data_IF_320276972201
#
_entry.id   IF_320276972201
#
_cell.length_a   1.000
_cell.length_b   1.000
_cell.length_c   1.000
_cell.angle_alpha   90.00
_cell.angle_beta   90.00
_cell.angle_gamma   90.00
#
_symmetry.space_group_name_H-M   'P 1'
#
loop_
_entity.id
_entity.type
_entity.pdbx_description
1 polymer ?
#
# COMPACT_ATOMS: atom_id res chain seq x y z
N UNK A 1 27.28 52.64 -20.15
CA UNK A 1 26.09 52.02 -19.70
C UNK A 1 25.13 52.57 -19.62
N UNK A 2 24.10 51.93 -20.68
CA UNK A 2 22.97 52.58 -21.05
C UNK A 2 21.79 52.00 -20.09
N UNK A 3 20.98 52.59 -20.39
CA UNK A 3 19.05 52.39 -19.68
C UNK A 3 18.96 51.16 -19.97
N UNK A 4 19.16 49.91 -19.65
CA UNK A 4 18.18 48.83 -20.27
C UNK A 4 16.82 48.65 -20.90
N UNK A 5 15.95 49.24 -20.16
CA UNK A 5 14.88 49.20 -21.34
C UNK A 5 14.59 50.34 -22.47
N UNK A 6 15.36 51.38 -22.09
CA UNK A 6 15.46 52.37 -23.40
C UNK A 6 16.54 51.58 -24.72
N UNK A 7 17.98 50.99 -24.10
CA UNK A 7 18.47 49.76 -25.31
C UNK A 7 17.08 48.68 -25.93
N UNK A 8 16.74 48.37 -25.00
CA UNK A 8 15.29 46.93 -25.57
C UNK A 8 14.63 47.87 -26.54
N UNK A 9 13.64 49.08 -26.28
CA UNK A 9 12.92 49.82 -26.86
C UNK A 9 13.40 50.05 -28.26
N UNK A 10 14.45 50.46 -28.44
CA UNK A 10 15.66 50.94 -29.17
C UNK A 10 15.78 50.20 -30.14
N UNK A 11 16.00 49.02 -30.01
CA UNK A 11 16.61 47.44 -30.54
C UNK A 11 15.52 46.48 -31.09
N UNK A 12 14.80 46.84 -30.03
CA UNK A 12 13.19 45.82 -29.97
C UNK A 12 11.92 46.40 -30.20
N UNK A 13 11.25 47.90 -30.43
CA UNK A 13 10.43 48.15 -30.58
C UNK A 13 8.89 47.23 -30.37
N UNK A 14 7.90 47.80 -29.57
CA UNK A 14 7.30 46.46 -28.95
C UNK A 14 6.21 45.77 -29.98
N UNK A 15 6.25 46.41 -31.22
CA UNK A 15 5.60 45.89 -32.25
C UNK A 15 6.34 44.91 -32.90
N UNK A 16 7.77 44.45 -32.55
CA UNK A 16 8.34 43.43 -33.29
C UNK A 16 8.50 42.55 -32.16
N UNK A 17 7.92 42.56 -31.12
CA UNK A 17 8.84 41.20 -29.87
C UNK A 17 8.16 39.82 -30.19
N UNK A 18 6.57 40.15 -30.64
CA UNK A 18 6.09 38.98 -30.55
C UNK A 18 6.43 37.86 -31.04
N UNK A 19 7.25 38.20 -32.20
CA UNK A 19 8.42 37.19 -33.22
C UNK A 19 9.40 36.36 -32.62
N UNK A 20 9.82 36.97 -31.60
CA UNK A 20 11.57 36.72 -31.03
C UNK A 20 10.85 35.82 -30.15
N UNK A 21 11.79 34.22 -30.23
CA UNK A 21 11.57 33.63 -29.40
C UNK A 21 13.17 33.41 -29.14
N UNK A 22 14.09 33.95 -29.39
CA UNK A 22 15.32 33.77 -28.90
C UNK A 22 16.09 35.30 -28.30
N UNK A 23 16.19 36.00 -27.15
CA UNK A 23 16.97 37.51 -27.03
C UNK A 23 18.29 37.08 -26.15
N UNK A 24 19.45 37.83 -26.94
CA UNK A 24 20.71 37.62 -26.19
C UNK A 24 21.37 39.21 -25.98
N UNK A 25 20.92 39.87 -24.63
CA UNK A 25 21.43 41.28 -24.39
C UNK A 25 22.68 41.25 -23.76
N UNK A 26 23.66 39.85 -23.76
CA UNK A 26 24.63 39.62 -22.53
C UNK A 26 25.67 40.33 -22.71
N UNK A 27 26.06 40.91 -21.76
CA UNK A 27 27.55 41.96 -21.97
C UNK A 27 27.43 43.52 -22.50
N UNK A 28 26.16 43.79 -22.68
CA UNK A 28 25.80 44.99 -23.47
C UNK A 28 26.18 46.55 -22.53
N UNK A 29 26.69 46.21 -21.20
CA UNK A 29 26.62 47.49 -20.36
C UNK A 29 25.38 47.76 -19.84
N UNK A 30 24.02 47.37 -20.01
CA UNK A 30 22.88 47.71 -19.14
C UNK A 30 22.87 47.79 -17.84
N UNK A 31 22.09 49.02 -17.59
CA UNK A 31 21.86 48.96 -16.11
C UNK A 31 20.37 49.19 -15.88
N UNK A 32 19.96 49.34 -14.60
CA UNK A 32 18.72 49.28 -14.10
C UNK A 32 17.72 48.28 -14.36
N UNK A 33 16.40 48.66 -14.19
CA UNK A 33 15.71 47.93 -14.79
C UNK A 33 14.83 47.66 -16.49
N UNK A 34 14.99 45.84 -16.26
CA UNK A 34 14.54 45.57 -17.26
C UNK A 34 12.87 45.08 -17.79
N UNK A 35 12.17 45.52 -18.72
CA UNK A 35 10.69 44.60 -18.49
C UNK A 35 10.26 44.57 -20.09
N UNK A 36 10.50 42.71 -19.90
CA UNK A 36 9.96 42.05 -21.27
C UNK A 36 9.35 42.08 -21.32
N UNK A 37 8.00 43.52 -21.16
CA UNK A 37 6.65 43.31 -21.81
C UNK A 37 6.60 43.14 -23.74
N UNK A 38 5.37 42.14 -23.83
CA UNK A 38 4.92 41.95 -25.26
C UNK A 38 6.47 40.84 -25.89
N UNK A 39 7.10 40.14 -25.29
CA UNK A 39 7.97 38.52 -25.47
C UNK A 39 6.97 37.77 -25.45
N UNK A 40 5.51 37.56 -25.68
CA UNK A 40 4.70 36.30 -25.63
C UNK A 40 5.35 35.01 -25.41
N UNK A 41 6.46 34.84 -27.25
CA UNK A 41 6.68 33.93 -27.52
C UNK A 41 8.11 33.25 -27.28
N UNK A 42 8.89 34.51 -26.31
CA UNK A 42 10.07 34.11 -25.99
C UNK A 42 10.65 32.71 -25.13
N UNK A 43 10.93 31.97 -25.52
CA UNK A 43 12.12 30.79 -25.33
C UNK A 43 13.05 30.75 -24.52
N UNK A 44 14.24 31.46 -24.59
CA UNK A 44 15.10 31.75 -24.44
C UNK A 44 15.93 33.65 -24.05
N UNK A 45 16.60 33.66 -23.02
CA UNK A 45 16.63 34.97 -22.40
C UNK A 45 18.28 35.01 -21.93
N UNK A 46 18.96 35.49 -22.61
CA UNK A 46 20.32 35.46 -22.09
C UNK A 46 20.47 37.39 -21.95
N UNK A 47 21.04 37.52 -20.55
CA UNK A 47 20.93 39.14 -20.25
C UNK A 47 22.13 39.19 -19.29
N UNK A 48 23.03 37.92 -19.27
CA UNK A 48 24.37 37.68 -18.56
C UNK A 48 24.63 39.24 -18.84
N UNK A 49 25.74 39.59 -17.40
CA UNK A 49 26.92 40.45 -17.63
C UNK A 49 26.91 41.96 -17.62
N UNK A 50 25.42 42.39 -17.49
CA UNK A 50 25.02 43.69 -16.87
C UNK A 50 24.93 43.94 -15.38
N UNK A 51 24.41 45.13 -15.71
CA UNK A 51 24.31 46.01 -14.03
C UNK A 51 22.83 46.44 -14.01
N UNK A 52 21.79 44.97 -14.39
CA UNK A 52 20.41 45.02 -14.32
C UNK A 52 20.40 44.61 -12.53
N UNK A 53 19.15 45.46 -12.00
CA UNK A 53 19.15 45.58 -10.67
C UNK A 53 17.47 45.14 -10.75
N UNK A 54 16.34 44.85 -11.51
CA UNK A 54 15.15 44.50 -11.76
C UNK A 54 14.90 43.94 -12.99
N UNK A 55 14.19 42.64 -13.10
CA UNK A 55 14.06 41.93 -14.20
C UNK A 55 12.70 41.59 -13.92
N UNK A 56 11.92 41.99 -15.06
CA UNK A 56 10.29 41.30 -15.36
C UNK A 56 9.93 41.15 -16.44
N UNK A 57 9.60 39.24 -15.90
CA UNK A 57 9.44 38.46 -17.03
C UNK A 57 7.82 38.24 -16.82
N UNK A 58 6.95 38.82 -16.45
CA UNK A 58 5.57 38.20 -16.73
C UNK A 58 4.89 38.21 -17.64
N UNK A 59 5.25 38.40 -18.96
CA UNK A 59 5.05 37.79 -20.51
C UNK A 59 5.63 36.68 -20.54
N UNK A 60 6.58 36.33 -20.65
CA UNK A 60 7.63 35.29 -20.62
C UNK A 60 6.87 34.10 -20.46
N UNK A 61 5.98 33.83 -20.84
CA UNK A 61 5.14 32.10 -20.61
C UNK A 61 5.77 31.34 -21.32
N UNK A 62 6.23 31.51 -22.17
CA UNK A 62 7.06 30.15 -22.65
C UNK A 62 8.38 30.13 -22.78
N UNK A 63 8.60 30.98 -21.68
CA UNK A 63 10.35 30.73 -20.99
C UNK A 63 10.76 29.73 -20.77
N UNK A 64 12.02 28.91 -21.64
CA UNK A 64 12.63 27.60 -21.12
C UNK A 64 14.17 27.60 -20.58
N UNK A 65 14.58 28.82 -21.05
CA UNK A 65 15.85 28.96 -20.63
C UNK A 65 16.29 30.62 -20.07
N UNK A 66 16.42 30.97 -19.20
CA UNK A 66 16.62 31.98 -18.64
C UNK A 66 18.86 32.17 -18.31
N UNK A 67 19.17 32.87 -18.68
CA UNK A 67 20.39 33.02 -18.29
C UNK A 67 20.61 34.80 -17.41
N UNK A 68 20.66 35.42 -16.64
CA UNK A 68 20.68 36.75 -16.16
C UNK A 68 21.52 36.55 -14.98
N UNK A 69 22.77 35.90 -15.20
CA UNK A 69 23.97 35.91 -14.22
C UNK A 69 25.13 36.75 -14.29
N UNK A 70 25.40 37.14 -13.18
CA UNK A 70 26.32 38.44 -13.57
C UNK A 70 25.39 39.71 -13.61
N UNK A 71 24.76 39.83 -12.43
CA UNK A 71 23.81 41.05 -12.75
C UNK A 71 23.49 41.78 -11.27
N UNK A 72 23.18 42.69 -11.01
CA UNK A 72 22.25 43.21 -9.43
C UNK A 72 21.09 43.26 -8.91
N UNK A 73 19.96 41.70 -9.42
CA UNK A 73 18.84 41.38 -8.93
C UNK A 73 18.94 41.21 -7.53
N UNK A 74 18.08 42.01 -6.68
CA UNK A 74 17.47 41.65 -5.90
C UNK A 74 16.51 40.56 -5.44
N UNK A 75 15.27 40.52 -6.51
CA UNK A 75 14.76 39.79 -6.31
C UNK A 75 13.96 39.62 -7.82
N UNK A 76 13.79 38.36 -7.80
CA UNK A 76 13.00 38.03 -9.31
C UNK A 76 11.91 37.14 -9.06
N UNK A 77 10.50 37.00 -10.16
CA UNK A 77 9.78 36.42 -10.03
C UNK A 77 9.61 35.66 -11.25
N UNK A 78 9.41 34.12 -10.80
CA UNK A 78 9.30 33.12 -11.73
C UNK A 78 7.99 32.28 -12.00
N UNK A 79 6.86 33.08 -11.00
CA UNK A 79 5.36 32.59 -11.38
C UNK A 79 4.62 32.36 -12.99
N UNK A 80 5.13 32.97 -13.79
CA UNK A 80 4.74 33.02 -15.04
C UNK A 80 5.54 31.80 -16.07
N UNK A 81 6.86 32.19 -15.29
CA UNK A 81 7.81 30.77 -15.91
C UNK A 81 7.68 29.60 -16.15
N UNK A 82 6.27 28.84 -15.84
CA UNK A 82 5.83 27.17 -15.88
C UNK A 82 6.77 26.36 -16.75
N UNK A 83 7.49 27.10 -17.44
CA UNK A 83 8.14 26.56 -18.89
C UNK A 83 9.67 25.89 -18.46
N UNK A 84 10.38 26.74 -17.75
CA UNK A 84 11.53 27.14 -17.11
C UNK A 84 12.04 26.02 -17.17
N UNK A 85 13.40 25.22 -18.02
CA UNK A 85 14.14 24.11 -17.65
C UNK A 85 15.69 24.09 -16.90
N UNK A 86 16.09 25.39 -17.84
CA UNK A 86 17.04 25.77 -17.15
C UNK A 86 17.34 27.41 -16.18
N UNK A 87 18.05 27.76 -15.62
CA UNK A 87 17.80 28.78 -14.56
C UNK A 87 19.03 28.88 -14.41
N UNK A 88 19.77 30.02 -14.90
CA UNK A 88 20.99 30.54 -14.39
C UNK A 88 20.78 31.85 -13.72
N UNK A 89 20.50 32.03 -12.38
CA UNK A 89 20.83 33.55 -12.11
C UNK A 89 21.45 33.63 -10.69
N UNK A 90 23.05 33.01 -10.90
CA UNK A 90 24.19 33.18 -10.19
C UNK A 90 24.58 34.39 -10.30
N UNK A 91 25.59 35.19 -9.67
CA UNK A 91 26.50 35.99 -9.34
C UNK A 91 25.38 37.23 -9.48
N UNK A 92 24.19 37.17 -8.71
CA UNK A 92 23.60 38.38 -7.90
C UNK A 92 23.41 38.68 -6.71
N UNK A 93 22.18 39.56 -6.72
CA UNK A 93 22.11 40.24 -4.79
C UNK A 93 20.79 39.07 -4.13
N UNK A 94 20.36 38.11 -5.11
CA UNK A 94 18.80 37.55 -4.34
C UNK A 94 18.90 36.83 -2.85
N UNK A 95 17.82 37.41 -1.89
CA UNK A 95 18.17 37.25 -0.71
C UNK A 95 16.49 35.90 -0.56
N UNK A 96 15.61 36.49 -1.07
CA UNK A 96 14.54 35.31 -1.15
C UNK A 96 13.89 34.97 -2.69
N UNK A 97 14.03 34.17 -3.07
CA UNK A 97 13.54 33.52 -4.14
C UNK A 97 12.71 32.07 -3.75
N UNK A 98 11.56 32.03 -4.64
CA UNK A 98 10.07 31.09 -3.91
C UNK A 98 10.52 29.94 -5.15
N UNK A 99 11.47 29.03 -4.53
CA UNK A 99 11.48 27.94 -5.44
C UNK A 99 10.44 27.15 -5.77
N UNK A 100 8.96 27.23 -4.81
CA UNK A 100 7.83 26.28 -5.00
C UNK A 100 7.32 27.11 -6.33
N UNK A 101 7.60 27.65 -6.82
CA UNK A 101 6.78 28.28 -8.65
C UNK A 101 7.37 27.89 -9.57
N UNK A 102 8.66 27.18 -9.06
CA UNK A 102 9.85 26.25 -10.76
C UNK A 102 8.92 24.91 -10.63
N UNK A 103 8.21 24.48 -11.67
CA UNK A 103 7.81 23.44 -11.67
C UNK A 103 8.95 22.26 -11.80
N UNK A 104 8.66 21.27 -10.70
CA UNK A 104 9.47 20.19 -10.27
C UNK A 104 9.69 19.11 -11.33
N UNK A 105 8.69 19.32 -12.43
CA UNK A 105 9.22 17.74 -13.66
C UNK A 105 9.66 18.58 -14.61
N UNK A 106 9.99 19.66 -14.68
CA UNK A 106 10.76 20.39 -16.03
C UNK A 106 12.03 20.96 -16.03
N UNK A 107 12.55 21.18 -14.60
CA UNK A 107 13.68 22.08 -13.94
C UNK A 107 14.33 20.91 -14.09
N UNK A 108 15.72 21.06 -15.01
CA UNK A 108 16.52 20.32 -15.55
C UNK A 108 18.30 20.93 -14.56
N UNK A 109 18.45 22.05 -14.72
CA UNK A 109 19.48 22.93 -14.72
C UNK A 109 19.32 24.09 -13.87
N UNK A 110 19.97 24.58 -12.57
CA UNK A 110 19.57 25.33 -11.39
C UNK A 110 21.07 25.45 -11.10
N UNK A 111 21.80 27.08 -11.48
CA UNK A 111 22.33 27.80 -10.73
C UNK A 111 21.71 29.36 -10.05
N UNK A 112 22.50 28.83 -8.79
CA UNK A 112 22.07 29.97 -7.63
C UNK A 112 23.22 30.56 -6.83
N UNK A 113 24.43 29.87 -7.61
CA UNK A 113 25.95 30.26 -6.54
C UNK A 113 25.90 32.11 -6.59
N UNK A 114 26.88 32.48 -5.61
CA UNK A 114 27.18 33.30 -5.52
C UNK A 114 26.08 34.81 -5.58
N UNK A 115 24.80 34.30 -4.61
CA UNK A 115 24.01 35.36 -4.41
C UNK A 115 23.58 35.30 -2.61
N UNK A 116 22.92 35.95 -1.75
CA UNK A 116 22.36 36.04 -0.83
C UNK A 116 21.68 35.33 0.41
N UNK A 117 21.41 34.58 -0.55
CA UNK A 117 20.28 33.91 0.22
C UNK A 117 20.47 33.27 1.83
N UNK A 118 19.64 33.21 3.25
CA UNK A 118 19.73 33.48 3.82
C UNK A 118 20.37 32.35 4.85
N UNK A 119 20.84 31.89 5.68
CA UNK A 119 20.95 30.69 6.99
C UNK A 119 19.68 29.29 6.12
N UNK A 120 19.72 28.59 5.92
CA UNK A 120 19.09 27.42 5.23
C UNK A 120 19.25 26.22 5.04
N UNK A 121 18.49 25.30 4.85
CA UNK A 121 19.04 24.13 4.36
C UNK A 121 18.81 23.52 3.08
N UNK A 122 18.66 22.35 2.57
CA UNK A 122 18.16 22.12 1.27
C UNK A 122 17.13 21.99 0.68
N UNK A 123 16.01 21.39 1.64
CA UNK A 123 14.76 20.89 1.29
C UNK A 123 14.44 21.59 0.16
N UNK A 124 14.02 23.01 0.12
CA UNK A 124 13.76 23.39 -1.31
C UNK A 124 13.98 22.76 -2.73
N UNK A 125 15.21 22.01 -3.23
CA UNK A 125 15.36 21.43 -4.02
C UNK A 125 15.28 19.97 -3.84
N UNK A 126 14.74 19.47 -2.71
CA UNK A 126 14.24 17.68 -2.88
C UNK A 126 13.01 17.60 -4.05
N UNK A 127 12.19 18.28 -4.22
CA UNK A 127 11.25 17.80 -5.35
C UNK A 127 11.22 17.74 -6.58
N UNK A 128 12.77 18.39 -7.42
CA UNK A 128 12.97 18.14 -8.44
C UNK A 128 14.10 17.18 -9.06
N UNK A 129 13.13 16.20 -8.72
CA UNK A 129 13.51 14.76 -9.25
C UNK A 129 14.40 14.76 -11.02
N UNK A 130 14.38 15.74 -11.65
CA UNK A 130 14.39 15.50 -12.73
C UNK A 130 16.26 16.40 -12.81
N UNK A 131 16.20 17.07 -11.90
CA UNK A 131 17.53 17.81 -11.95
C UNK A 131 18.68 17.46 -11.98
N UNK A 132 19.63 17.47 -12.91
CA UNK A 132 20.91 17.31 -13.25
C UNK A 132 21.70 17.82 -12.88
N UNK A 133 21.62 18.82 -12.73
CA UNK A 133 22.92 20.10 -12.37
C UNK A 133 22.17 21.29 -10.84
N UNK A 134 22.86 21.10 -10.38
CA UNK A 134 22.63 22.04 -8.98
C UNK A 134 23.75 23.05 -8.60
N UNK A 135 23.87 24.49 -8.47
CA UNK A 135 24.84 25.24 -7.95
C UNK A 135 24.52 26.16 -7.36
N UNK A 136 24.94 25.48 -6.19
CA UNK A 136 24.80 26.85 -4.47
C UNK A 136 25.22 27.24 -3.97
N UNK A 137 26.66 27.41 -4.46
CA UNK A 137 28.12 27.60 -3.14
C UNK A 137 28.18 29.05 -3.67
N UNK A 138 29.47 29.22 -3.44
CA UNK A 138 30.31 30.49 -3.16
C UNK A 138 31.30 30.41 -3.89
N UNK A 139 31.43 31.08 -5.39
CA UNK A 139 32.78 31.61 -6.25
C UNK A 139 33.77 32.16 -5.35
N UNK A 140 33.79 32.88 -4.83
CA UNK A 140 34.67 34.30 -4.05
C UNK A 140 34.77 33.66 -2.76
N UNK A 141 36.53 34.03 -2.51
CA UNK A 141 37.10 34.40 -1.15
C UNK A 141 36.05 35.86 -0.78
N UNK A 142 36.11 36.10 0.86
CA UNK A 142 34.85 36.80 1.04
C UNK A 142 35.82 38.25 0.68
N UNK A 143 35.80 38.84 -0.01
CA UNK A 143 37.01 39.85 -0.41
C UNK A 143 35.58 40.94 -0.60
N UNK A 144 35.55 41.61 0.76
CA UNK A 144 35.58 42.68 1.44
C UNK A 144 34.80 44.16 0.37
N UNK A 145 33.91 44.08 -0.19
CA UNK A 145 32.89 44.89 -0.89
C UNK A 145 31.68 44.82 -1.18
N UNK A 146 31.60 43.64 -1.19
CA UNK A 146 29.89 42.93 -0.99
C UNK A 146 29.63 42.14 -0.74
N UNK A 147 29.15 41.93 0.36
CA UNK A 147 28.59 40.77 1.71
C UNK A 147 27.55 39.95 0.85
N UNK A 148 27.75 39.64 -0.45
CA UNK A 148 26.89 38.39 -0.87
C UNK A 148 27.61 36.98 -0.80
N UNK A 149 26.89 36.20 0.12
CA UNK A 149 27.35 34.94 0.06
C UNK A 149 26.28 33.76 0.45
N UNK A 150 25.35 32.77 -0.11
CA UNK A 150 24.58 32.06 0.14
C UNK A 150 25.12 30.90 1.25
N UNK A 151 24.01 31.01 1.91
CA UNK A 151 24.31 30.76 3.15
C UNK A 151 23.31 28.96 4.01
N UNK A 152 23.94 28.52 2.75
CA UNK A 152 23.52 26.94 2.40
C UNK A 152 23.69 26.39 3.86
N UNK A 153 23.54 25.84 5.12
CA UNK A 153 24.10 24.60 5.71
C UNK A 153 23.30 23.09 5.89
N UNK A 154 24.06 22.41 6.21
CA UNK A 154 23.55 21.30 6.94
C UNK A 154 23.71 19.99 5.94
N UNK A 155 23.08 19.26 6.23
CA UNK A 155 23.15 17.55 5.15
C UNK A 155 22.30 17.45 3.85
N UNK A 156 23.81 16.90 2.96
CA UNK A 156 23.01 16.94 1.73
C UNK A 156 21.63 15.80 1.51
N UNK A 157 21.56 15.29 2.71
CA UNK A 157 19.71 14.25 2.73
C UNK A 157 19.01 14.74 2.35
N UNK A 158 18.69 15.80 2.31
CA UNK A 158 17.40 16.82 1.51
C UNK A 158 17.51 16.38 -0.17
N UNK A 159 18.75 15.95 -0.57
CA UNK A 159 18.89 15.62 -1.96
C UNK A 159 19.01 13.97 -2.42
N UNK A 160 18.56 13.54 -1.44
CA UNK A 160 18.75 12.21 -1.66
C UNK A 160 17.62 11.52 -2.77
N UNK A 161 16.33 12.13 -3.50
CA UNK A 161 15.59 11.76 -3.90
C UNK A 161 16.21 12.09 -5.57
N UNK A 162 17.05 13.07 -5.80
CA UNK A 162 17.67 13.51 -6.97
C UNK A 162 18.17 12.59 -7.85
N UNK A 163 17.36 11.63 -8.13
CA UNK A 163 18.21 10.54 -9.25
C UNK A 163 19.00 10.65 -9.99
N UNK A 164 18.23 12.03 -10.58
CA UNK A 164 19.48 12.33 -11.99
C UNK A 164 20.44 13.56 -11.67
N UNK A 165 20.65 13.78 -10.63
CA UNK A 165 21.71 14.66 -10.23
C UNK A 165 22.95 14.37 -10.80
N UNK A 166 23.36 14.65 -11.96
CA UNK A 166 24.95 14.41 -12.56
C UNK A 166 26.27 15.10 -11.66
N UNK A 167 26.09 16.46 -11.44
CA UNK A 167 26.74 17.93 -11.20
C UNK A 167 25.71 18.87 -10.00
N UNK A 168 26.67 18.14 -8.98
CA UNK A 168 26.65 19.82 -7.65
C UNK A 168 27.62 20.35 -7.10
N UNK A 169 27.66 22.14 -7.07
CA UNK A 169 27.95 22.85 -6.11
C UNK A 169 27.87 23.54 -5.23
N UNK A 170 28.69 22.80 -3.93
CA UNK A 170 28.17 23.58 -2.79
C UNK A 170 29.40 24.04 -2.43
N UNK A 171 30.29 24.65 -3.43
CA UNK A 171 31.54 25.33 -2.84
C UNK A 171 31.42 26.45 -1.64
N UNK A 172 32.33 26.86 -1.06
CA UNK A 172 31.94 27.99 0.34
C UNK A 172 30.87 27.93 0.73
N UNK A 173 30.48 26.73 1.45
CA UNK A 173 29.20 26.44 2.15
C UNK A 173 29.15 25.86 3.82
N UNK A 174 27.71 26.24 4.16
CA UNK A 174 28.73 25.27 5.76
C UNK A 174 27.65 24.20 5.77
N UNK A 175 28.06 23.18 4.60
CA UNK A 175 27.47 22.21 4.17
C UNK A 175 28.74 21.25 4.80
N UNK A 176 27.98 20.10 5.87
CA UNK A 176 29.15 19.10 6.79
C UNK A 176 28.93 17.69 6.39
N UNK A 177 27.55 17.35 5.77
CA UNK A 177 27.99 16.04 5.63
C UNK A 177 26.72 15.44 4.55
N UNK A 178 26.90 14.19 4.74
CA UNK A 178 25.51 13.42 3.87
C UNK A 178 25.84 12.82 2.61
N UNK A 179 27.26 13.01 2.10
CA UNK A 179 27.87 11.98 0.63
C UNK A 179 27.35 10.94 0.42
N UNK A 180 26.94 10.05 1.57
CA UNK A 180 26.22 9.31 1.99
C UNK A 180 24.91 9.11 0.70
N UNK A 181 24.15 10.01 0.63
CA UNK A 181 22.50 10.13 0.06
C UNK A 181 22.54 10.55 -1.01
N UNK A 182 23.63 11.05 -1.73
CA UNK A 182 24.37 11.36 -2.92
C UNK A 182 23.53 10.43 -4.09
N UNK A 183 22.59 10.56 -4.69
CA UNK A 183 22.72 9.88 -6.43
C UNK A 183 23.98 9.10 -6.91
N UNK A 184 23.71 8.28 -6.94
CA UNK A 184 24.40 6.86 -8.07
C UNK A 184 25.24 7.74 -9.09
N UNK A 185 24.00 8.35 -9.75
CA UNK A 185 24.04 9.35 -10.82
C UNK A 185 25.22 10.68 -11.27
N UNK A 186 25.71 10.94 -9.93
CA UNK A 186 26.48 11.97 -9.21
C UNK A 186 28.08 11.74 -10.08
N UNK A 187 27.92 12.67 -10.95
CA UNK A 187 29.65 12.37 -11.72
C UNK A 187 30.78 13.33 -11.35
N UNK A 188 30.05 14.81 -10.58
CA UNK A 188 31.08 15.48 -10.12
C UNK A 188 30.23 16.53 -9.13
N UNK A 189 31.14 16.75 -8.33
CA UNK A 189 30.77 17.76 -7.15
C UNK A 189 31.96 18.36 -6.90
N UNK A 190 31.70 19.92 -6.83
CA UNK A 190 32.75 21.11 -6.45
C UNK A 190 32.57 21.28 -4.54
N UNK A 191 33.20 21.18 -4.06
CA UNK A 191 33.88 21.48 -2.52
C UNK A 191 34.68 22.37 -2.54
N UNK A 192 34.56 23.05 -1.05
CA UNK A 192 35.56 23.69 -1.06
C UNK A 192 34.69 24.81 0.98
N UNK A 193 35.73 24.44 1.89
CA UNK A 193 35.60 24.95 3.06
C UNK A 193 35.81 26.99 2.91
N UNK A 194 34.27 27.45 3.80
CA UNK A 194 34.85 28.61 3.73
C UNK A 194 35.97 29.15 4.90
N UNK A 195 36.88 29.68 4.04
CA UNK A 195 38.20 29.92 5.08
C UNK A 195 37.96 30.77 6.43
N UNK A 196 38.19 29.73 7.16
CA UNK A 196 37.61 30.60 8.59
C UNK A 196 38.78 31.04 9.22
N UNK A 197 38.94 32.27 9.22
CA UNK A 197 39.73 33.11 9.76
C UNK A 197 39.47 33.27 11.10
N UNK A 198 38.96 32.09 12.08
CA UNK A 198 38.91 32.39 13.22
C UNK A 198 38.23 31.07 14.25
N UNK A 199 38.46 30.25 15.23
CA UNK A 199 38.17 29.24 15.92
C UNK A 199 38.17 27.72 15.16
N UNK A 200 39.33 27.40 15.78
CA UNK A 200 39.73 26.16 16.01
C UNK A 200 39.34 24.44 15.69
N UNK A 201 39.97 23.87 14.80
CA UNK A 201 39.32 22.51 15.39
C UNK A 201 38.39 21.77 15.32
N UNK A 202 37.94 20.90 14.74
CA UNK A 202 37.30 19.75 13.78
C UNK A 202 36.52 19.55 13.04
N UNK A 203 37.29 18.51 12.29
CA UNK A 203 35.94 17.46 11.17
C UNK A 203 35.95 18.22 9.82
N UNK A 204 36.77 18.60 8.81
CA UNK A 204 36.94 18.62 7.76
C UNK A 204 36.12 17.60 7.13
N UNK A 205 34.72 17.19 7.55
CA UNK A 205 34.24 15.97 7.33
C UNK A 205 33.88 15.98 6.24
N UNK A 206 33.74 16.49 4.99
CA UNK A 206 33.95 16.26 3.32
C UNK A 206 34.66 16.44 2.61
N UNK A 207 35.77 17.46 3.31
CA UNK A 207 37.02 18.02 3.13
C UNK A 207 38.38 16.62 2.52
N UNK A 208 38.01 15.85 3.67
CA UNK A 208 39.14 15.13 4.41
C UNK A 208 39.00 13.92 3.42
N UNK A 209 37.83 12.90 3.36
CA UNK A 209 37.16 12.07 2.74
C UNK A 209 37.45 12.48 0.73
N UNK A 210 37.45 13.66 0.30
CA UNK A 210 37.24 13.99 -1.10
C UNK A 210 38.90 14.34 -1.68
N UNK A 211 39.70 14.57 -0.46
CA UNK A 211 41.01 15.33 -0.62
C UNK A 211 41.85 14.47 -1.96
N UNK A 212 41.80 12.58 -1.94
CA UNK A 212 42.32 12.09 -2.42
C UNK A 212 41.86 11.85 -4.15
N UNK A 213 40.24 12.21 -4.43
CA UNK A 213 39.98 12.11 -5.53
C UNK A 213 40.02 13.88 -6.26
N UNK A 214 40.80 14.60 -5.76
CA UNK A 214 40.67 16.05 -5.87
C UNK A 214 41.41 15.86 -8.12
N UNK A 215 40.26 16.26 -9.08
CA UNK A 215 40.59 16.15 -10.63
C UNK A 215 41.75 17.75 -10.45
N UNK A 216 42.51 17.81 -11.18
CA UNK A 216 43.29 18.81 -11.62
C UNK A 216 42.61 19.24 -12.72
N UNK A 217 41.51 20.26 -12.14
CA UNK A 217 40.81 21.27 -13.45
C UNK A 217 40.57 22.60 -12.60
N UNK A 218 40.40 23.58 -13.32
CA UNK A 218 40.59 25.24 -12.74
C UNK A 218 39.46 24.99 -11.48
N UNK A 219 39.05 24.57 -10.57
CA UNK A 219 37.82 24.95 -9.98
C UNK A 219 38.19 23.04 -8.33
N UNK A 220 37.90 23.48 -7.57
CA UNK A 220 38.13 22.02 -6.34
C UNK A 220 37.15 21.19 -6.86
N UNK A 221 37.33 20.08 -8.09
CA UNK A 221 36.40 18.81 -8.38
C UNK A 221 37.03 17.51 -8.04
N UNK A 222 35.92 16.66 -7.21
CA UNK A 222 35.91 15.57 -7.35
C UNK A 222 35.41 14.80 -7.85
N UNK A 223 36.08 13.43 -8.62
CA UNK A 223 35.64 12.32 -9.03
C UNK A 223 35.24 11.48 -8.13
N UNK A 224 33.25 11.68 -8.04
CA UNK A 224 32.47 10.47 -7.05
C UNK A 224 32.62 9.25 -7.15
N UNK A 225 32.97 8.80 -8.95
CA UNK A 225 33.40 7.91 -8.84
C UNK A 225 33.83 7.05 -8.47
N UNK A 226 35.10 7.65 -8.35
CA UNK A 226 36.42 7.42 -7.96
C UNK A 226 36.57 7.35 -6.27
N UNK A 227 35.49 8.49 -5.61
CA UNK A 227 35.50 8.18 -4.29
C UNK A 227 34.49 7.08 -4.16
N UNK A 228 33.50 6.70 -4.71
CA UNK A 228 32.48 5.54 -4.24
C UNK A 228 33.25 4.17 -4.15
N UNK A 229 34.10 4.10 -5.55
CA UNK A 229 34.61 2.78 -5.30
C UNK A 229 35.70 2.61 -4.07
N UNK A 230 36.35 3.22 -3.66
CA UNK A 230 37.33 3.03 -2.84
C UNK A 230 36.52 3.22 -1.22
N UNK A 231 35.21 3.90 -1.21
CA UNK A 231 34.27 4.10 0.31
C UNK A 231 33.18 2.95 0.08
N UNK A 232 33.15 2.03 -1.07
CA UNK A 232 32.16 0.65 -1.27
C UNK A 232 31.96 0.07 0.14
N UNK A 233 32.61 -0.11 1.22
CA UNK A 233 32.35 -0.56 2.56
C UNK A 233 30.83 0.71 3.30
N UNK A 234 31.18 1.73 2.79
CA UNK A 234 30.23 2.67 3.62
C UNK A 234 28.84 2.85 2.62
N UNK A 235 28.89 2.45 1.68
CA UNK A 235 27.98 2.44 0.74
C UNK A 235 27.11 1.10 0.40
N UNK A 236 27.64 0.03 0.85
CA UNK A 236 26.71 -0.96 1.09
C UNK A 236 25.65 -1.55 1.66
N UNK A 237 25.75 -0.49 2.88
CA UNK A 237 24.67 -0.72 4.05
C UNK A 237 23.40 -0.04 2.85
N UNK A 238 23.58 1.20 2.41
CA UNK A 238 22.41 2.05 1.63
C UNK A 238 21.91 1.23 0.42
N UNK A 239 22.84 0.95 -0.29
CA UNK A 239 22.36 -0.34 -2.01
C UNK A 239 21.77 -1.55 -1.65
N UNK A 240 22.08 -2.31 -0.57
CA UNK A 240 21.65 -3.20 0.24
C UNK A 240 20.15 -3.07 0.52
N UNK A 241 19.99 -2.17 1.21
CA UNK A 241 18.93 -1.29 2.25
C UNK A 241 18.07 -1.32 0.76
N UNK A 242 18.15 -0.30 -0.08
CA UNK A 242 17.06 0.16 -1.37
C UNK A 242 16.76 -1.11 -2.20
N UNK A 243 17.58 -2.00 -2.44
CA UNK A 243 17.42 -3.59 -2.87
C UNK A 243 16.58 -4.67 -1.94
N UNK A 244 17.31 -4.66 -0.91
CA UNK A 244 16.48 -5.29 -0.08
C UNK A 244 14.90 -4.39 0.43
N UNK A 245 14.71 -3.48 0.08
CA UNK A 245 13.31 -2.87 0.52
C UNK A 245 12.39 -2.90 -0.79
N UNK A 246 13.01 -3.15 -1.65
CA UNK A 246 12.19 -3.17 -2.92
C UNK A 246 12.01 -4.37 -3.30
N UNK A 247 12.74 -5.69 -2.19
CA UNK A 247 12.25 -7.29 -2.56
C UNK A 247 11.51 -7.52 -1.40
N UNK A 248 11.64 -7.07 -0.73
CA UNK A 248 10.91 -7.04 1.01
C UNK A 248 9.48 -6.57 0.72
N UNK A 249 9.20 -5.18 0.01
CA UNK A 249 8.19 -4.84 -0.28
C UNK A 249 7.29 -5.73 -1.28
N UNK A 250 7.65 -6.01 -2.54
CA UNK A 250 7.19 -7.26 -2.78
C UNK A 250 6.86 -8.23 -2.65
N UNK A 251 7.57 -8.96 -1.92
CA UNK A 251 6.93 -9.63 -1.08
C UNK A 251 6.22 -9.24 0.41
N UNK A 252 6.05 -8.55 0.83
CA UNK A 252 5.14 -8.22 1.66
C UNK A 252 3.83 -8.24 0.97
N UNK A 253 3.67 -7.28 -0.28
CA UNK A 253 2.50 -7.08 -1.50
C UNK A 253 2.02 -8.37 -1.47
N UNK A 254 2.92 -9.05 -1.87
CA UNK A 254 2.65 -10.73 -2.51
C UNK A 254 2.10 -11.58 -1.22
N UNK A 255 2.85 -11.10 0.13
CA UNK A 255 2.09 -12.17 1.15
C UNK A 255 0.40 -11.46 1.38
N UNK A 256 0.58 -9.71 1.59
CA UNK A 256 -0.82 -9.63 1.79
C UNK A 256 -1.71 -9.81 0.80
N UNK A 257 -1.55 -10.29 -0.25
CA UNK A 257 -2.48 -10.97 -1.36
C UNK A 257 -2.78 -12.25 -0.87
N UNK A 258 -2.21 -13.13 -0.44
CA UNK A 258 -2.36 -14.63 -0.12
C UNK A 258 -3.24 -14.64 1.24
N UNK A 259 -2.42 -13.44 2.10
CA UNK A 259 -3.68 -13.69 3.34
C UNK A 259 -4.95 -13.15 3.39
N UNK A 260 -5.49 -12.32 2.50
CA UNK A 260 -6.61 -11.36 2.21
C UNK A 260 -7.11 -12.57 1.32
N UNK A 261 -6.52 -13.80 0.35
CA UNK A 261 -7.46 -14.84 -0.02
C UNK A 261 -7.66 -15.79 0.74
N UNK A 262 -6.58 -15.89 2.18
CA UNK A 262 -6.89 -17.29 2.84
C UNK A 262 -7.96 -16.50 3.87
N UNK A 263 -8.20 -15.18 4.19
CA UNK A 263 -9.35 -14.59 4.83
C UNK A 263 -10.41 -14.65 4.10
N UNK A 264 -10.11 -14.59 3.02
CA UNK A 264 -11.84 -15.43 1.86
C UNK A 264 -12.33 -16.55 1.96
N UNK A 265 -11.40 -17.39 1.91
CA UNK A 265 -11.51 -18.98 2.08
C UNK A 265 -12.14 -18.54 3.65
N UNK A 266 -11.64 -18.23 4.59
CA UNK A 266 -11.89 -18.89 5.79
C UNK A 266 -13.38 -18.56 6.37
N UNK A 267 -13.81 -17.14 5.29
CA UNK A 267 -15.02 -16.52 5.49
C UNK A 267 -16.14 -17.28 5.40
N UNK A 268 -15.62 -18.51 4.26
CA UNK A 268 -16.83 -19.10 3.38
C UNK A 268 -16.97 -20.47 4.03
N UNK A 269 -15.44 -20.82 4.26
CA UNK A 269 -16.06 -22.06 5.80
C UNK A 269 -16.65 -22.00 6.95
N UNK A 270 -16.30 -20.50 7.69
CA UNK A 270 -17.42 -20.41 8.95
C UNK A 270 -18.55 -20.24 8.44
N UNK A 271 -19.12 -19.79 7.43
CA UNK A 271 -20.66 -20.16 6.90
C UNK A 271 -21.05 -20.96 6.38
N UNK A 272 -20.00 -21.88 5.77
CA UNK A 272 -20.53 -23.83 6.23
C UNK A 272 -20.83 -24.45 7.51
N UNK A 273 -19.82 -24.27 8.39
CA UNK A 273 -19.79 -24.72 9.97
C UNK A 273 -21.14 -24.08 10.64
N UNK A 274 -22.01 -22.73 10.26
CA UNK A 274 -22.43 -22.32 10.63
C UNK A 274 -24.01 -23.51 9.90
N UNK A 275 -24.04 -23.51 9.00
CA UNK A 275 -25.41 -24.23 8.22
C UNK A 275 -25.11 -25.42 8.83
N UNK A 276 -24.02 -26.61 8.66
CA UNK A 276 -23.57 -27.63 9.38
C UNK A 276 -24.09 -27.61 11.11
N UNK A 277 -24.00 -26.42 11.62
CA UNK A 277 -24.44 -26.77 12.59
C UNK A 277 -26.06 -26.75 13.25
N UNK A 278 -26.36 -25.37 12.55
CA UNK A 278 -27.96 -25.37 11.98
C UNK A 278 -28.59 -26.69 11.67
N UNK A 279 -28.07 -27.43 10.66
CA UNK A 279 -28.92 -28.57 10.60
C UNK A 279 -28.69 -29.67 11.44
N UNK A 280 -27.59 -29.56 12.50
CA UNK A 280 -27.46 -30.62 13.50
C UNK A 280 -28.43 -30.55 14.32
N UNK A 281 -28.74 -28.87 15.00
CA UNK A 281 -29.73 -28.45 15.99
C UNK A 281 -30.91 -28.60 15.61
N UNK A 282 -31.08 -28.80 14.30
CA UNK A 282 -33.09 -28.88 13.40
C UNK A 282 -33.15 -30.85 13.46
N UNK A 283 -32.17 -31.28 13.09
CA UNK A 283 -31.67 -33.29 13.16
C UNK A 283 -32.46 -33.48 14.65
N UNK A 284 -31.61 -33.15 15.92
CA UNK A 284 -31.58 -33.32 16.92
C UNK A 284 -33.04 -32.67 17.68
N UNK A 285 -33.26 -31.75 17.45
CA UNK A 285 -34.98 -31.30 17.46
C UNK A 285 -36.07 -32.31 16.72
N UNK A 286 -35.79 -32.92 15.72
CA UNK A 286 -36.82 -34.07 15.38
C UNK A 286 -36.40 -35.21 15.74
N UNK A 287 -35.14 -35.98 16.28
CA UNK A 287 -35.05 -36.80 17.16
C UNK A 287 -35.93 -36.98 18.31
N UNK A 288 -35.50 -36.08 18.86
CA UNK A 288 -35.95 -35.88 19.96
C UNK A 288 -38.00 -35.60 20.36
N UNK A 289 -38.52 -35.13 18.92
CA UNK A 289 -39.72 -35.12 19.32
C UNK A 289 -39.80 -35.95 18.69
N UNK A 290 -39.54 -37.18 17.61
CA UNK A 290 -39.94 -38.36 17.43
C UNK A 290 -39.47 -39.50 18.23
N UNK A 291 -38.69 -39.67 19.12
CA UNK A 291 -38.68 -40.40 20.35
C UNK A 291 -39.28 -40.20 21.41
N UNK A 292 -39.83 -39.08 21.88
CA UNK A 292 -41.32 -38.51 23.07
C UNK A 292 -42.76 -39.32 22.50
N UNK A 293 -42.70 -38.89 20.89
CA UNK A 293 -44.08 -39.48 19.94
C UNK A 293 -44.02 -40.97 20.31
N UNK A 294 -42.87 -41.63 20.14
CA UNK A 294 -42.54 -43.04 20.14
C UNK A 294 -42.66 -43.56 21.86
N UNK A 295 -42.01 -43.09 22.49
CA UNK A 295 -42.59 -43.25 23.80
C UNK A 295 -44.02 -43.40 24.52
N UNK A 296 -44.29 -42.24 24.13
CA UNK A 296 -46.14 -41.76 24.49
C UNK A 296 -47.19 -42.80 23.18
N UNK A 297 -46.64 -43.08 22.34
CA UNK A 297 -47.49 -44.32 21.50
C UNK A 297 -47.13 -45.80 22.14
N UNK A 298 -46.05 -46.44 22.53
CA UNK A 298 -45.17 -47.40 22.85
C UNK A 298 -46.35 -47.57 24.91
N UNK A 299 -46.27 -46.28 25.82
CA UNK A 299 -47.01 -46.33 26.88
C UNK A 299 -48.57 -46.70 26.53
N UNK A 300 -48.96 -45.98 25.65
CA UNK A 300 -50.30 -46.32 25.57
C UNK A 300 -50.97 -47.55 25.00
N UNK A 301 -49.85 -48.26 24.05
CA UNK A 301 -50.03 -49.36 23.69
C UNK A 301 -49.87 -50.55 24.66
N UNK A 302 -49.11 -50.56 25.88
CA UNK A 302 -49.06 -51.37 27.05
C UNK A 302 -50.47 -50.87 27.50
N UNK A 303 -50.62 -49.87 27.86
CA UNK A 303 -51.73 -49.71 28.47
C UNK A 303 -53.37 -50.43 27.60
N UNK A 304 -53.86 -49.98 26.42
CA UNK A 304 -54.29 -51.13 25.72
C UNK A 304 -54.07 -52.51 25.57
N UNK A 305 -52.71 -52.94 25.35
CA UNK A 305 -52.54 -54.34 25.99
C UNK A 305 -52.80 -55.09 27.05
N UNK A 306 -52.58 -54.25 28.54
CA UNK A 306 -53.02 -54.76 29.93
C UNK A 306 -54.81 -54.46 29.98
N UNK A 307 -55.39 -53.73 29.11
CA UNK A 307 -56.91 -53.42 29.28
C UNK A 307 -57.67 -54.72 28.35
N UNK A 308 -56.96 -55.01 27.10
CA UNK A 308 -57.54 -56.54 26.18
C UNK A 308 -56.99 -57.45 26.95
N UNK A 309 -55.85 -57.75 27.89
CA UNK A 309 -55.48 -58.87 28.36
C UNK A 309 -56.85 -59.18 29.68
N UNK A 310 -57.01 -58.43 29.97
CA UNK A 310 -58.13 -58.29 31.08
C UNK A 310 -58.94 -58.61 31.00
N UNK A 311 -59.25 -58.78 29.50
CA UNK A 311 -60.99 -59.02 28.88
C UNK A 311 -60.77 -60.33 28.11
N UNK A 312 -59.98 -61.11 28.58
CA UNK A 312 -59.56 -62.88 27.74
C UNK A 312 -59.25 -63.53 28.54
N UNK A 313 -60.06 -64.83 27.63
CA UNK A 313 -59.40 -66.10 28.76
C UNK A 313 -57.64 -66.58 28.57
N UNK A 314 -57.25 -66.93 29.58
CA UNK A 314 -55.90 -67.49 29.61
C UNK A 314 -55.48 -68.02 28.46
N UNK A 315 -56.23 -68.63 27.39
CA UNK A 315 -55.63 -69.29 26.06
C UNK A 315 -55.67 -68.17 25.15
N UNK A 316 -56.36 -66.95 24.79
CA UNK A 316 -56.89 -65.82 23.80
C UNK A 316 -55.40 -65.14 24.38
N UNK A 317 -54.85 -65.22 25.74
CA UNK A 317 -54.13 -64.45 26.12
C UNK A 317 -52.56 -64.90 25.95
N UNK A 318 -52.67 -65.95 26.04
CA UNK A 318 -51.01 -66.54 25.10
C UNK A 318 -50.79 -67.05 23.79
N UNK A 319 -52.44 -66.48 23.01
CA UNK A 319 -52.33 -66.02 21.70
C UNK A 319 -51.84 -64.75 21.01
N UNK A 320 -52.44 -63.92 22.59
CA UNK A 320 -51.80 -62.38 22.27
C UNK A 320 -50.56 -62.08 22.21
N UNK A 321 -49.57 -62.86 23.78
CA UNK A 321 -48.56 -62.39 23.95
C UNK A 321 -47.48 -63.20 22.85
N UNK A 322 -47.88 -64.44 22.45
CA UNK A 322 -47.31 -64.97 20.96
C UNK A 322 -47.04 -63.52 19.60
N UNK A 323 -48.30 -63.35 19.31
CA UNK A 323 -48.34 -62.33 18.53
C UNK A 323 -47.40 -61.14 18.82
N UNK A 324 -47.54 -60.47 20.19
CA UNK A 324 -46.95 -59.29 20.23
C UNK A 324 -45.56 -59.54 20.35
N UNK A 325 -44.91 -61.25 20.96
CA UNK A 325 -43.62 -61.08 21.04
C UNK A 325 -42.47 -61.45 19.57
N UNK A 326 -43.75 -62.34 18.51
CA UNK A 326 -43.27 -62.60 17.20
C UNK A 326 -43.09 -61.09 16.56
N UNK A 327 -43.51 -60.19 17.11
CA UNK A 327 -44.15 -58.59 16.06
C UNK A 327 -42.76 -57.99 16.93
N UNK A 328 -42.24 -57.69 17.96
CA UNK A 328 -41.38 -57.72 18.93
C UNK A 328 -39.79 -58.03 17.94
N UNK A 329 -39.73 -59.07 17.47
CA UNK A 329 -39.09 -59.55 16.94
C UNK A 329 -38.77 -59.56 15.73
N UNK A 330 -39.69 -59.19 14.61
CA UNK A 330 -39.45 -58.66 13.42
C UNK A 330 -39.14 -57.08 13.28
N UNK A 331 -39.91 -56.08 14.71
CA UNK A 331 -39.42 -54.78 14.52
C UNK A 331 -37.26 -55.00 14.41
N UNK A 332 -37.10 -55.93 15.59
CA UNK A 332 -35.72 -55.75 15.82
C UNK A 332 -34.62 -56.41 14.77
N UNK A 333 -35.44 -57.05 14.01
CA UNK A 333 -34.97 -57.80 12.98
C UNK A 333 -35.43 -57.33 11.29
N UNK A 334 -34.62 -55.81 11.14
CA UNK A 334 -35.42 -55.11 10.13
C UNK A 334 -34.54 -55.01 8.47
N UNK A 335 -34.30 -56.46 8.44
CA UNK A 335 -33.30 -56.95 7.15
C UNK A 335 -33.10 -58.49 6.59
N UNK A 336 -33.70 -59.55 7.13
CA UNK A 336 -33.36 -60.92 6.91
C UNK A 336 -34.21 -61.69 6.40
N UNK A 337 -34.04 -62.84 5.34
CA UNK A 337 -35.08 -63.51 5.01
C UNK A 337 -35.97 -64.37 5.79
N UNK A 338 -35.70 -64.26 7.19
CA UNK A 338 -36.69 -64.96 8.24
C UNK A 338 -37.64 -64.22 8.38
N UNK A 339 -38.24 -62.62 7.83
CA UNK A 339 -39.18 -61.89 7.87
C UNK A 339 -40.57 -62.26 7.66
N UNK A 340 -40.14 -63.34 6.39
CA UNK A 340 -41.36 -63.76 5.80
C UNK A 340 -41.91 -64.55 6.83
N UNK A 341 -41.44 -65.63 7.36
CA UNK A 341 -41.86 -66.63 8.00
C UNK A 341 -42.56 -66.40 8.99
N UNK A 342 -41.86 -65.31 9.61
CA UNK A 342 -42.02 -64.25 11.39
C UNK A 342 -43.29 -63.66 10.66
N UNK A 343 -43.60 -62.97 9.34
CA UNK A 343 -45.01 -62.25 8.76
C UNK A 343 -46.00 -63.55 8.49
N UNK A 344 -45.42 -64.47 7.97
CA UNK A 344 -46.37 -65.86 8.46
C UNK A 344 -47.75 -65.98 9.55
N UNK A 345 -45.89 -66.21 10.47
CA UNK A 345 -46.55 -66.56 11.58
C UNK A 345 -47.46 -65.63 11.98
N UNK A 346 -47.04 -64.26 12.58
CA UNK A 346 -48.13 -62.85 12.29
C UNK A 346 -49.31 -63.32 11.90
N UNK A 347 -49.38 -62.90 10.17
CA UNK A 347 -50.42 -63.18 10.05
C UNK A 347 -51.34 -64.25 10.49
N UNK A 348 -51.08 -65.50 10.49
CA UNK A 348 -51.48 -66.59 11.08
C UNK A 348 -52.51 -66.43 12.00
N UNK A 349 -51.65 -66.01 13.71
CA UNK A 349 -51.62 -65.68 14.55
C UNK A 349 -53.02 -64.44 14.55
N UNK A 350 -52.81 -63.36 14.06
CA UNK A 350 -53.55 -62.16 14.20
C UNK A 350 -54.93 -62.92 12.96
N UNK A 351 -54.75 -63.61 12.08
CA UNK A 351 -56.15 -64.26 11.50
C UNK A 351 -57.24 -65.11 12.63
N UNK A 352 -56.32 -65.78 13.39
CA UNK A 352 -56.72 -66.80 14.82
C UNK A 352 -57.14 -66.19 15.94
N UNK A 353 -56.90 -64.68 16.23
CA UNK A 353 -57.42 -63.75 17.37
C UNK A 353 -58.73 -63.15 16.68
N UNK A 354 -58.78 -62.52 15.45
CA UNK A 354 -59.26 -61.77 15.00
C UNK A 354 -60.69 -62.58 14.59
N UNK A 355 -60.72 -64.33 14.66
CA UNK A 355 -61.55 -65.12 14.61
C UNK A 355 -62.45 -64.97 15.96
N UNK A 356 -61.72 -65.29 17.24
CA UNK A 356 -62.17 -65.59 18.25
C UNK A 356 -62.69 -64.48 18.77
N UNK A 357 -62.90 -62.93 18.55
CA UNK A 357 -63.01 -61.48 18.93
C UNK A 357 -63.15 -60.85 17.50
N UNK A 358 -64.87 -60.38 18.16
CA UNK A 358 -65.35 -59.41 17.18
C UNK A 358 -65.35 -58.34 17.84
N UNK A 359 -63.89 -57.77 18.05
CA UNK A 359 -63.85 -56.25 18.96
C UNK A 359 -62.69 -55.07 18.40
N UNK A 360 -63.48 -54.62 17.83
CA UNK A 360 -62.56 -53.15 17.29
C UNK A 360 -61.43 -52.62 18.20
N UNK A 361 -61.40 -53.31 19.07
CA UNK A 361 -60.38 -52.76 20.00
C UNK A 361 -59.04 -53.41 19.59
N UNK A 362 -58.99 -55.08 18.87
CA UNK A 362 -58.17 -55.32 18.50
C UNK A 362 -57.15 -54.87 17.17
N UNK A 363 -58.05 -54.63 16.13
CA UNK A 363 -58.19 -53.70 14.64
C UNK A 363 -57.33 -52.45 15.42
N UNK A 364 -57.81 -51.75 16.48
CA UNK A 364 -56.94 -50.38 17.03
C UNK A 364 -55.59 -51.06 17.56
N UNK A 365 -55.62 -51.94 18.54
CA UNK A 365 -54.32 -52.60 18.97
C UNK A 365 -53.43 -52.50 17.55
N UNK A 366 -53.92 -53.03 17.10
CA UNK A 366 -52.85 -53.69 15.36
C UNK A 366 -52.42 -52.75 14.72
N UNK A 367 -53.22 -51.74 14.52
CA UNK A 367 -53.10 -50.25 13.63
C UNK A 367 -51.71 -48.98 14.32
N UNK A 368 -52.73 -49.27 15.93
CA UNK A 368 -51.41 -48.49 17.06
C UNK A 368 -50.09 -48.66 17.23
N UNK A 369 -49.83 -50.36 16.99
CA UNK A 369 -48.52 -51.24 16.72
C UNK A 369 -47.81 -50.69 15.55
N UNK A 370 -48.69 -50.95 14.37
CA UNK A 370 -47.84 -51.01 12.98
C UNK A 370 -47.60 -49.24 13.04
N UNK A 371 -47.59 -48.46 13.73
CA UNK A 371 -47.62 -46.65 13.44
C UNK A 371 -46.47 -46.60 14.53
N UNK A 372 -46.04 -47.57 15.42
CA UNK A 372 -44.85 -47.68 16.23
C UNK A 372 -43.95 -48.35 15.82
N UNK A 373 -44.25 -49.37 15.23
CA UNK A 373 -43.58 -49.99 14.26
C UNK A 373 -42.40 -48.79 13.03
N UNK A 374 -43.42 -48.38 12.24
CA UNK A 374 -43.03 -46.57 11.43
C UNK A 374 -42.21 -45.92 11.97
N UNK A 375 -42.35 -45.59 13.51
CA UNK A 375 -41.79 -44.44 13.62
C UNK A 375 -40.00 -45.11 14.53
N UNK A 376 -40.05 -46.30 14.45
CA UNK A 376 -38.69 -47.30 14.96
C UNK A 376 -38.10 -46.91 14.27
N UNK A 377 -38.28 -47.05 13.08
CA UNK A 377 -37.25 -47.04 11.69
C UNK A 377 -37.03 -45.70 11.19
N UNK A 378 -38.41 -44.82 11.54
CA UNK A 378 -37.57 -43.15 10.87
C UNK A 378 -36.62 -43.11 12.72
N UNK A 379 -36.89 -43.13 13.55
CA UNK A 379 -35.90 -43.22 14.79
C UNK A 379 -34.32 -43.41 14.45
N UNK A 380 -34.19 -44.39 14.30
CA UNK A 380 -33.04 -45.52 13.59
C UNK A 380 -32.14 -44.61 12.69
N UNK A 381 -33.29 -44.27 11.48
CA UNK A 381 -32.29 -43.78 10.12
C UNK A 381 -32.47 -42.19 10.80
N UNK A 382 -32.79 -41.70 11.43
CA UNK A 382 -32.63 -40.00 12.11
C UNK A 382 -30.78 -40.29 13.13
N UNK A 383 -30.98 -40.94 13.81
CA UNK A 383 -29.60 -41.68 14.88
C UNK A 383 -28.55 -41.43 13.78
N UNK A 384 -28.45 -42.52 13.06
CA UNK A 384 -27.63 -42.84 11.52
C UNK A 384 -27.13 -41.55 10.95
N UNK A 385 -28.34 -40.41 11.32
CA UNK A 385 -28.08 -38.89 10.31
C UNK A 385 -27.17 -38.33 11.34
N UNK A 386 -27.65 -38.48 12.18
CA UNK A 386 -27.11 -37.64 13.78
C UNK A 386 -25.56 -37.79 13.96
N UNK A 387 -24.98 -39.15 13.97
CA UNK A 387 -23.87 -39.69 14.05
C UNK A 387 -22.77 -39.65 12.64
N UNK A 388 -23.74 -39.31 11.69
CA UNK A 388 -22.73 -38.60 10.21
C UNK A 388 -22.27 -37.42 10.89
N UNK A 389 -23.74 -36.42 10.79
CA UNK A 389 -23.04 -35.09 11.14
C UNK A 389 -22.28 -34.59 12.55
N UNK A 390 -22.15 -35.42 13.13
CA UNK A 390 -21.01 -35.79 14.33
C UNK A 390 -19.59 -36.02 13.70
N UNK A 391 -19.64 -36.88 12.87
CA UNK A 391 -18.20 -37.32 12.19
C UNK A 391 -17.67 -36.28 11.59
N UNK A 392 -18.55 -35.49 10.72
CA UNK A 392 -18.04 -34.24 10.15
C UNK A 392 -17.68 -32.82 10.26
N UNK A 393 -18.39 -32.46 11.69
CA UNK A 393 -17.94 -31.32 12.38
C UNK A 393 -16.44 -31.72 13.14
N UNK A 394 -15.51 -31.39 12.90
CA UNK A 394 -14.35 -31.24 14.18
C UNK A 394 -14.89 -30.41 15.43
N UNK A 395 -14.43 -30.49 16.21
CA UNK A 395 -14.11 -29.48 17.32
C UNK A 395 -13.94 -27.75 16.28
N UNK A 396 -15.29 -26.82 16.78
CA UNK A 396 -15.06 -25.60 16.36
C UNK A 396 -13.93 -24.83 16.90
N UNK A 397 -13.43 -25.06 18.48
CA UNK A 397 -11.90 -24.85 18.89
C UNK A 397 -10.74 -25.45 18.12
N UNK A 398 -10.64 -26.40 17.77
CA UNK A 398 -9.55 -27.11 16.81
C UNK A 398 -9.17 -26.47 15.77
N UNK A 399 -10.02 -26.15 14.69
CA UNK A 399 -10.00 -25.22 13.63
C UNK A 399 -9.50 -24.04 13.40
N UNK A 400 -10.03 -23.11 15.03
CA UNK A 400 -9.81 -22.08 15.48
C UNK A 400 -8.39 -21.53 15.75
N UNK A 401 -7.72 -22.63 16.29
CA UNK A 401 -5.89 -22.36 16.85
C UNK A 401 -5.37 -22.68 15.27
#
# INVERSE_FOLDING_TARGET
>A
MVNAQIWLDQKHPPETREVVTELNISSEELKGSLNLYFFNNLRKLNCSGNVITSLDLNDCTQLEELTCSYNKIAKIDMSNCTQISRLDCSNNCLVNFDFSKLDPEKLIELFVDDNNFPKQGLSCFSRFKNLEKLSIGNSKKIIAEHNTCNQFTGSLRALEKLGRLEELDINNTDIDRGLEYLSDNLKRIKYLKKNERSIELNSNQLLLPLQPYHRPLPYNHYDMMAWRKDHFRYYTPFLVLQEGDKIQKQKISSLEEELKQKKEENIILWHQLEDLENLRNTCSGYTKFIDNYFQSKKFRLSEMTISAKSKLDDETQDMLDTLLETQEEIIQDSGSKFTSKRLERLERTKRALSKKLNSEEIQILLAEQEEVAKLNDQLELLQIRETKLQSSSPNLFEQQQ
#
